data_IF_356656683584
#
_entry.id   IF_356656683584
#
_cell.length_a   1.000
_cell.length_b   1.000
_cell.length_c   1.000
_cell.angle_alpha   90.00
_cell.angle_beta   90.00
_cell.angle_gamma   90.00
#
_symmetry.space_group_name_H-M   'P 1'
#
loop_
_entity.id
_entity.type
_entity.pdbx_description
1 polymer ?
#
# COMPACT_ATOMS: atom_id res chain seq x y z
N UNK A 1 -14.30 22.57 -4.11
CA UNK A 1 -12.80 21.51 -3.11
C UNK A 1 -13.34 20.12 -3.49
N UNK A 2 -12.62 19.56 -4.49
CA UNK A 2 -14.00 18.41 -4.70
C UNK A 2 -12.99 17.16 -3.68
N UNK A 3 -13.41 16.25 -3.26
CA UNK A 3 -12.88 15.48 -2.57
C UNK A 3 -12.12 14.60 -2.92
N UNK A 4 -11.44 13.62 -2.24
CA UNK A 4 -10.68 12.39 -2.76
C UNK A 4 -11.52 11.44 -3.55
N UNK A 5 -11.16 10.59 -5.08
CA UNK A 5 -12.18 10.04 -5.51
C UNK A 5 -11.82 8.67 -5.19
N UNK A 6 -12.41 7.81 -5.25
CA UNK A 6 -12.14 6.43 -5.23
C UNK A 6 -12.09 6.18 -6.41
N UNK A 7 -10.92 4.86 -7.15
CA UNK A 7 -10.35 4.54 -8.61
C UNK A 7 -10.34 3.24 -8.75
N UNK A 8 -10.80 2.97 -10.11
CA UNK A 8 -10.48 0.69 -10.38
C UNK A 8 -9.64 0.97 -10.01
N UNK A 9 -9.73 -0.50 -9.18
CA UNK A 9 -8.48 -1.51 -8.71
C UNK A 9 -8.39 -2.29 -8.95
N UNK A 10 -7.34 -3.33 -9.37
CA UNK A 10 -7.03 -4.59 -9.63
C UNK A 10 -5.94 -5.54 -9.17
N UNK A 11 -6.08 -6.23 -8.28
CA UNK A 11 -5.44 -6.79 -7.88
C UNK A 11 -5.42 -8.28 -7.90
N UNK A 12 -3.71 -9.02 -8.05
CA UNK A 12 -3.69 -10.36 -7.76
C UNK A 12 -2.88 -10.81 -7.09
N UNK A 13 -3.53 -10.64 -5.81
CA UNK A 13 -2.84 -11.22 -4.85
C UNK A 13 -3.76 -11.80 -4.15
N UNK A 14 -3.79 -13.06 -3.21
CA UNK A 14 -5.19 -13.89 -3.09
C UNK A 14 -4.30 -13.03 -1.45
N UNK A 15 -5.93 -12.88 -0.11
CA UNK A 15 -5.63 -12.97 1.06
C UNK A 15 -5.14 -11.00 0.96
N UNK A 16 -4.84 -10.47 0.26
CA UNK A 16 -4.46 -8.76 0.16
C UNK A 16 -6.48 -8.01 -0.13
N UNK A 17 -6.61 -7.17 0.67
CA UNK A 17 -7.13 -6.19 -0.47
C UNK A 17 -6.69 -4.73 -0.69
N UNK A 18 -7.45 -4.17 -1.89
CA UNK A 18 -6.67 -3.14 -2.22
C UNK A 18 -7.81 -2.23 -2.78
N UNK A 19 -6.97 -0.90 -2.63
CA UNK A 19 -8.21 0.35 -2.91
C UNK A 19 -7.47 1.43 -3.39
N UNK A 20 -7.30 1.80 -4.61
CA UNK A 20 -6.89 3.15 -4.99
C UNK A 20 -7.85 4.78 -5.07
N UNK A 21 -7.01 5.39 -4.75
CA UNK A 21 -8.01 6.74 -4.51
C UNK A 21 -6.67 8.02 -4.98
N UNK A 22 -7.75 8.83 -5.43
CA UNK A 22 -6.95 10.40 -6.18
C UNK A 22 -7.33 11.97 -5.28
N UNK A 23 -6.42 12.66 -5.13
CA UNK A 23 -6.78 13.61 -4.59
C UNK A 23 -5.89 14.40 -5.07
N UNK A 24 -6.09 15.86 -4.21
CA UNK A 24 -5.23 17.12 -4.20
C UNK A 24 -3.78 16.51 -4.05
N UNK A 25 -3.42 15.51 -3.19
CA UNK A 25 -1.90 15.35 -2.81
C UNK A 25 -1.58 13.90 -3.85
N UNK A 26 -2.35 13.43 -4.93
CA UNK A 26 -2.05 12.81 -5.94
C UNK A 26 -2.76 11.38 -5.87
N UNK A 27 -2.05 10.20 -6.37
CA UNK A 27 -2.63 8.75 -6.56
C UNK A 27 -2.10 8.13 -5.07
N UNK A 28 -2.94 7.49 -4.78
CA UNK A 28 -2.66 6.39 -3.49
C UNK A 28 -3.06 5.14 -3.84
N UNK A 29 -2.78 4.52 -2.94
CA UNK A 29 -3.85 2.97 -2.64
C UNK A 29 -3.64 2.34 -1.41
N UNK A 30 -4.58 2.29 -0.70
CA UNK A 30 -4.76 1.02 0.64
C UNK A 30 -4.11 0.02 0.17
N UNK A 31 -3.37 -0.41 1.27
CA UNK A 31 -3.01 -2.31 1.10
C UNK A 31 -3.52 -3.18 2.26
N UNK A 32 -3.96 -3.85 2.26
CA UNK A 32 -4.61 -4.42 3.65
C UNK A 32 -4.09 -6.42 3.42
N UNK A 33 -2.77 -6.64 4.06
CA UNK A 33 -3.00 -7.80 4.00
C UNK A 33 -3.51 -8.47 5.48
N UNK A 34 -4.47 -9.59 4.78
CA UNK A 34 -5.46 -10.11 5.63
C UNK A 34 -4.61 -11.77 6.10
N UNK A 35 -3.83 -12.18 5.77
CA UNK A 35 -2.70 -12.98 6.00
C UNK A 35 -2.01 -12.90 7.39
N UNK A 36 -1.58 -13.53 7.95
CA UNK A 36 -0.33 -14.76 9.04
C UNK A 36 1.02 -15.09 8.35
N UNK A 37 0.77 -14.53 6.75
CA UNK A 37 2.10 -14.47 6.81
C UNK A 37 2.79 -13.20 5.68
N UNK A 38 3.72 -13.39 5.72
CA UNK A 38 4.30 -11.64 4.31
C UNK A 38 3.76 -12.37 3.06
N UNK A 39 3.56 -11.23 2.70
CA UNK A 39 2.87 -11.41 1.14
C UNK A 39 3.88 -9.94 0.41
N UNK A 40 4.24 -10.49 -1.28
CA UNK A 40 4.73 -9.60 -1.83
C UNK A 40 3.69 -8.82 -3.26
N UNK A 41 3.81 -7.20 -2.97
CA UNK A 41 2.79 -6.84 -3.91
C UNK A 41 3.71 -6.32 -5.37
N UNK A 42 3.63 -6.81 -6.36
CA UNK A 42 4.38 -6.46 -7.12
C UNK A 42 3.58 -5.08 -8.13
N UNK A 43 4.19 -4.17 -7.92
CA UNK A 43 3.93 -2.68 -8.83
C UNK A 43 4.09 -2.90 -10.48
N UNK A 44 3.24 -1.98 -11.11
CA UNK A 44 3.19 -2.08 -12.58
C UNK A 44 4.04 -1.43 -12.66
N UNK A 45 4.80 -1.61 -14.29
CA UNK A 45 6.23 -1.14 -14.81
C UNK A 45 7.20 -0.10 -14.67
N UNK A 46 5.58 0.79 -14.94
CA UNK A 46 5.47 2.30 -14.71
C UNK A 46 5.73 3.24 -13.26
N UNK A 47 5.60 2.04 -12.31
CA UNK A 47 5.66 3.26 -11.13
C UNK A 47 7.21 2.49 -10.93
N UNK A 48 8.28 3.42 -10.78
CA UNK A 48 9.57 3.26 -10.14
C UNK A 48 9.86 3.62 -8.87
N UNK A 49 8.80 4.81 -8.24
CA UNK A 49 9.04 5.36 -7.19
C UNK A 49 7.62 5.21 -6.13
N UNK A 50 7.22 4.94 -5.20
CA UNK A 50 6.45 5.12 -4.31
C UNK A 50 6.81 5.56 -2.75
N UNK A 51 6.04 6.68 -1.71
CA UNK A 51 6.15 6.09 -0.38
C UNK A 51 5.47 5.06 0.25
N UNK A 52 5.64 4.58 1.12
CA UNK A 52 4.48 3.73 1.53
C UNK A 52 5.01 4.36 2.83
N UNK A 53 3.59 4.02 3.76
CA UNK A 53 3.46 4.19 5.44
C UNK A 53 2.76 3.11 5.84
N UNK A 54 3.12 2.37 6.64
CA UNK A 54 2.92 1.14 7.12
C UNK A 54 2.74 0.94 8.26
N UNK A 55 2.10 0.27 8.83
CA UNK A 55 1.58 -0.27 9.94
C UNK A 55 1.35 -1.50 10.10
N UNK A 56 1.92 -2.45 11.26
CA UNK A 56 2.12 -3.64 11.48
C UNK A 56 2.23 -3.90 12.80
N UNK A 57 2.18 -5.51 13.39
CA UNK A 57 2.22 -5.49 14.72
C UNK A 57 3.51 -5.46 15.47
N UNK A 58 4.68 -5.52 14.55
CA UNK A 58 5.89 -4.56 15.09
C UNK A 58 6.31 -3.05 15.57
N UNK A 59 4.81 -2.59 15.00
CA UNK A 59 4.37 -0.84 14.93
C UNK A 59 4.01 -0.62 16.53
N UNK A 60 2.88 -1.20 16.95
CA UNK A 60 2.11 -0.96 18.16
C UNK A 60 2.03 0.23 18.41
N UNK A 61 2.25 1.27 19.19
CA UNK A 61 1.88 3.13 19.43
C UNK A 61 2.52 3.18 18.87
N UNK A 62 3.37 3.22 17.76
CA UNK A 62 4.59 4.55 17.54
C UNK A 62 3.78 4.60 16.00
N UNK A 63 4.19 6.02 15.49
CA UNK A 63 4.11 5.86 14.18
C UNK A 63 4.05 5.26 13.12
N UNK A 64 3.13 5.25 11.74
CA UNK A 64 3.73 4.47 10.68
C UNK A 64 4.93 4.57 10.04
N UNK A 65 5.74 2.69 9.96
CA UNK A 65 7.04 3.23 9.24
C UNK A 65 7.15 3.36 8.21
N UNK A 66 8.30 4.28 7.19
CA UNK A 66 8.01 4.65 6.43
C UNK A 66 9.16 4.11 5.37
N UNK A 67 9.02 3.91 4.29
CA UNK A 67 9.99 3.24 3.12
C UNK A 67 9.43 3.62 1.89
N UNK A 68 10.72 3.32 1.09
CA UNK A 68 10.04 3.29 -0.22
C UNK A 68 9.84 2.22 -1.12
N UNK A 69 9.45 1.83 -2.12
CA UNK A 69 9.42 0.65 -3.20
C UNK A 69 10.51 -0.14 -3.33
N UNK A 70 10.97 -1.32 -3.15
CA UNK A 70 12.15 -1.91 -3.43
C UNK A 70 12.01 -2.81 -4.91
N UNK A 71 12.63 -2.48 -5.97
CA UNK A 71 12.79 -2.97 -7.06
C UNK A 71 10.83 -3.38 -7.82
N UNK A 72 10.74 -2.45 -7.85
CA UNK A 72 9.34 -2.60 -8.22
C UNK A 72 8.35 -3.34 -7.58
N UNK A 73 8.45 -4.13 -5.92
CA UNK A 73 7.73 -4.87 -4.98
C UNK A 73 7.66 -4.10 -3.62
N UNK A 74 6.21 -4.22 -3.30
CA UNK A 74 6.21 -3.65 -1.78
C UNK A 74 5.86 -4.99 -0.68
N UNK A 75 6.42 -4.83 0.16
CA UNK A 75 6.55 -5.84 0.99
C UNK A 75 5.27 -5.46 2.20
N UNK A 76 4.45 -6.57 2.36
CA UNK A 76 3.63 -6.51 3.71
C UNK A 76 3.63 -7.85 4.46
N UNK A 77 4.05 -6.97 5.99
CA UNK A 77 3.96 -8.25 6.82
C UNK A 77 3.17 -8.82 6.90
N UNK A 78 3.08 -9.94 8.10
CA UNK A 78 1.63 -10.43 8.55
C UNK A 78 0.69 -9.50 9.19
N UNK A 79 -0.82 -9.56 8.53
CA UNK A 79 -1.50 -8.45 9.42
C UNK A 79 -1.19 -6.60 8.97
N UNK A 80 -0.16 -6.45 7.98
CA UNK A 80 -0.13 -5.28 7.86
C UNK A 80 -0.87 -4.11 6.84
N UNK A 81 -1.10 -2.93 7.22
CA UNK A 81 -1.51 -2.02 6.52
C UNK A 81 -0.72 -0.99 5.82
N UNK A 82 -0.65 -0.92 4.23
CA UNK A 82 0.19 0.35 3.96
C UNK A 82 -0.57 1.39 3.18
N UNK A 83 -0.32 2.86 3.20
CA UNK A 83 -0.75 3.37 2.29
C UNK A 83 0.60 3.96 1.27
N UNK A 84 0.17 3.78 0.38
CA UNK A 84 1.26 3.69 -1.00
C UNK A 84 1.05 4.86 -1.98
N UNK A 85 1.97 6.24 -1.78
CA UNK A 85 2.01 7.42 -2.74
C UNK A 85 2.35 7.18 -3.75
N UNK A 86 1.95 7.73 -4.97
CA UNK A 86 2.48 7.26 -6.18
C UNK A 86 2.61 8.28 -6.98
#
# INVERSE_FOLDING_TARGET
MTGDKLVKTDLDAPGVVAQGFTGSGGKRILLVNKKNTRVEIKMPKEITTAKISCVDITTGENPPAKSNITNGTIILESFAVAVVEI
#
